data_IF_216085802114
#
_entry.id   IF_216085802114
#
_cell.length_a   1.000
_cell.length_b   1.000
_cell.length_c   1.000
_cell.angle_alpha   90.00
_cell.angle_beta   90.00
_cell.angle_gamma   90.00
#
_symmetry.space_group_name_H-M   'P 1'
#
loop_
_entity.id
_entity.type
_entity.pdbx_description
1 polymer ?
2 polymer ?
3 non-polymer ?
4 water ?
#
loop_
_entity_poly.entity_id
_entity_poly.type
_entity_poly.pdbx_seq_one_letter_code
_entity_poly.pdbx_strand_id
2 'polydeoxyribonucleotide' '(DA)(DA)(DA)(DA)' ?
#
# COMPACT_ATOMS: atom_id res chain seq x y z
N UNK A 12 14.14 11.96 -19.13
CA UNK A 12 13.58 10.80 -18.32
C UNK A 12 13.82 9.41 -18.95
N UNK A 13 14.77 8.61 -18.42
CA UNK A 13 15.04 7.28 -18.97
C UNK A 13 14.06 6.20 -18.47
N UNK A 14 13.88 5.11 -19.25
CA UNK A 14 12.97 4.04 -18.81
C UNK A 14 13.54 3.32 -17.59
N UNK A 15 12.68 2.96 -16.65
CA UNK A 15 13.09 2.17 -15.49
C UNK A 15 13.28 0.74 -15.97
N UNK A 16 14.31 0.05 -15.48
CA UNK A 16 14.57 -1.30 -15.99
C UNK A 16 13.71 -2.38 -15.33
N UNK A 17 13.15 -3.28 -16.13
CA UNK A 17 12.56 -4.48 -15.60
C UNK A 17 13.64 -5.45 -15.07
N UNK A 18 13.47 -5.96 -13.86
CA UNK A 18 14.38 -6.97 -13.28
C UNK A 18 13.70 -8.33 -13.24
N UNK A 19 14.22 -9.29 -14.02
CA UNK A 19 13.69 -10.66 -14.03
C UNK A 19 14.24 -11.43 -12.83
N UNK A 20 13.35 -12.06 -12.08
CA UNK A 20 13.79 -12.84 -10.94
C UNK A 20 13.66 -14.34 -11.21
N UNK A 21 12.70 -14.69 -12.05
CA UNK A 21 12.41 -16.08 -12.36
C UNK A 21 11.57 -16.06 -13.62
N UNK A 22 11.79 -16.96 -14.58
CA UNK A 22 10.85 -16.87 -15.70
C UNK A 22 9.68 -17.78 -15.56
N UNK A 23 8.75 -17.57 -16.47
CA UNK A 23 7.45 -18.14 -16.46
C UNK A 23 7.53 -19.66 -16.47
N UNK A 24 6.50 -20.28 -15.95
CA UNK A 24 6.45 -21.70 -15.90
C UNK A 24 5.46 -22.23 -16.89
N UNK A 26 4.72 -25.60 -18.28
CA UNK A 26 4.57 -26.81 -17.49
C UNK A 26 3.37 -26.72 -16.54
N UNK A 27 3.60 -26.69 -15.22
CA UNK A 27 2.52 -26.62 -14.25
C UNK A 27 1.57 -25.53 -14.59
N UNK A 28 0.30 -25.72 -14.28
CA UNK A 28 -0.66 -24.67 -14.68
C UNK A 28 -0.68 -23.57 -13.62
N UNK A 29 -0.52 -22.33 -14.07
CA UNK A 29 -0.41 -21.17 -13.18
C UNK A 29 -0.85 -19.92 -13.90
N UNK A 30 -1.26 -18.91 -13.13
CA UNK A 30 -1.59 -17.62 -13.69
C UNK A 30 -0.55 -16.58 -13.24
N UNK A 31 -0.09 -15.75 -14.18
CA UNK A 31 0.76 -14.64 -13.80
C UNK A 31 -0.08 -13.39 -13.92
N UNK A 32 0.27 -12.37 -13.17
CA UNK A 32 -0.46 -11.10 -13.22
C UNK A 32 0.45 -10.07 -12.58
N UNK A 33 0.18 -8.81 -12.80
CA UNK A 33 1.04 -7.79 -12.22
C UNK A 33 0.28 -6.96 -11.18
N UNK A 34 1.04 -6.37 -10.27
CA UNK A 34 0.48 -5.58 -9.16
C UNK A 34 1.24 -4.28 -9.02
N UNK A 35 0.55 -3.16 -9.10
CA UNK A 35 1.11 -1.85 -8.85
C UNK A 35 0.73 -1.33 -7.42
N UNK A 36 1.67 -0.69 -6.75
CA UNK A 36 1.44 -0.05 -5.43
C UNK A 36 1.99 1.34 -5.55
N UNK A 37 1.15 2.33 -5.34
CA UNK A 37 1.53 3.69 -5.61
C UNK A 37 0.82 4.73 -4.71
N UNK A 38 1.61 5.51 -3.95
CA UNK A 38 1.07 6.65 -3.20
C UNK A 38 1.19 7.85 -4.09
N UNK A 39 0.05 8.45 -4.44
CA UNK A 39 0.04 9.50 -5.40
C UNK A 39 0.31 10.87 -4.87
N UNK A 40 0.39 11.04 -3.52
CA UNK A 40 0.46 12.35 -2.89
C UNK A 40 -0.79 13.22 -3.11
N UNK A 41 -1.70 13.24 -2.12
CA UNK A 41 -2.91 14.01 -2.40
C UNK A 41 -2.62 15.49 -2.39
N UNK A 42 -3.45 16.22 -3.11
CA UNK A 42 -3.32 17.64 -3.24
C UNK A 42 -3.25 18.39 -1.87
N UNK A 43 -4.10 17.98 -0.94
CA UNK A 43 -4.19 18.56 0.43
C UNK A 43 -2.80 18.71 1.00
N UNK A 44 -1.96 17.72 0.79
CA UNK A 44 -0.66 17.69 1.43
C UNK A 44 0.49 18.11 0.53
N UNK A 45 0.19 18.43 -0.72
CA UNK A 45 1.23 18.86 -1.66
C UNK A 45 1.45 20.36 -1.53
N UNK A 46 2.04 20.80 -0.42
CA UNK A 46 2.24 22.25 -0.18
C UNK A 46 3.69 22.67 -0.33
N UNK A 47 3.87 23.97 -0.58
CA UNK A 47 5.19 24.62 -0.67
C UNK A 47 6.00 24.42 0.58
N UNK A 48 5.33 24.38 1.72
CA UNK A 48 6.03 24.14 2.97
C UNK A 48 6.82 22.86 2.94
N UNK A 49 6.17 21.74 2.62
CA UNK A 49 6.88 20.46 2.62
C UNK A 49 7.67 20.26 1.33
N UNK A 50 7.25 20.93 0.27
CA UNK A 50 7.82 20.64 -1.03
C UNK A 50 8.27 21.95 -1.66
N UNK A 51 9.06 22.72 -0.91
CA UNK A 51 9.52 24.06 -1.35
C UNK A 51 10.38 24.01 -2.61
N UNK A 52 10.99 22.86 -2.82
CA UNK A 52 11.94 22.69 -3.88
C UNK A 52 11.32 22.33 -5.21
N UNK A 53 10.00 22.19 -5.24
CA UNK A 53 9.31 21.88 -6.45
C UNK A 53 8.46 23.10 -6.74
N UNK A 54 8.49 23.61 -7.99
CA UNK A 54 7.77 24.82 -8.34
C UNK A 54 6.29 24.64 -8.24
N UNK A 55 5.60 25.73 -7.92
CA UNK A 55 4.15 25.79 -7.72
C UNK A 55 3.31 25.23 -8.84
N UNK A 56 3.69 25.57 -10.06
CA UNK A 56 2.96 25.09 -11.20
C UNK A 56 3.06 23.55 -11.34
N UNK A 57 4.14 22.95 -10.83
CA UNK A 57 4.36 21.50 -10.92
C UNK A 57 3.78 20.73 -9.74
N UNK A 58 3.50 21.45 -8.64
CA UNK A 58 2.86 20.87 -7.47
C UNK A 58 1.39 20.79 -7.69
N UNK A 59 0.87 21.79 -8.37
CA UNK A 59 -0.55 21.99 -8.58
C UNK A 59 -1.20 20.72 -9.17
N UNK A 60 -2.40 20.43 -8.73
CA UNK A 60 -3.04 19.16 -9.01
C UNK A 60 -3.44 19.04 -10.48
N UNK A 61 -3.83 20.17 -11.10
CA UNK A 61 -4.18 20.23 -12.53
C UNK A 61 -3.02 19.75 -13.39
N UNK A 62 -1.81 20.15 -13.03
CA UNK A 62 -0.60 19.60 -13.61
C UNK A 62 -0.29 18.17 -13.17
N UNK A 63 -0.14 17.92 -11.85
CA UNK A 63 0.36 16.63 -11.33
C UNK A 63 -0.54 15.44 -11.72
N UNK A 64 -1.86 15.66 -11.78
CA UNK A 64 -2.79 14.55 -11.99
C UNK A 64 -2.55 13.89 -13.35
N UNK A 65 -1.98 14.65 -14.27
CA UNK A 65 -1.68 14.14 -15.62
C UNK A 65 -0.54 13.19 -15.52
N UNK A 66 0.52 13.58 -14.82
CA UNK A 66 1.65 12.67 -14.60
C UNK A 66 1.24 11.43 -13.80
N UNK A 67 0.35 11.61 -12.84
CA UNK A 67 -0.05 10.47 -11.99
C UNK A 67 -0.88 9.51 -12.85
N UNK A 68 -1.87 10.01 -13.62
CA UNK A 68 -2.67 9.12 -14.51
C UNK A 68 -1.77 8.40 -15.51
N UNK A 69 -0.82 9.15 -16.04
CA UNK A 69 0.05 8.62 -17.07
C UNK A 69 0.89 7.49 -16.51
N UNK A 70 1.39 7.72 -15.28
CA UNK A 70 2.07 6.66 -14.56
C UNK A 70 1.25 5.36 -14.37
N UNK A 71 0.02 5.51 -13.93
CA UNK A 71 -0.83 4.36 -13.66
C UNK A 71 -1.27 3.66 -14.99
N UNK A 72 -1.60 4.47 -16.00
CA UNK A 72 -1.96 3.95 -17.32
C UNK A 72 -0.82 3.12 -17.89
N UNK A 73 0.39 3.68 -17.90
CA UNK A 73 1.51 3.05 -18.54
C UNK A 73 2.09 1.86 -17.79
N UNK A 74 1.90 1.83 -16.46
CA UNK A 74 2.23 0.61 -15.75
C UNK A 74 1.28 -0.51 -16.14
N UNK A 75 0.05 -0.15 -16.45
CA UNK A 75 -0.93 -1.12 -16.92
C UNK A 75 -1.10 -2.38 -16.04
N UNK A 76 -1.09 -2.25 -14.71
CA UNK A 76 -1.04 -3.47 -13.87
C UNK A 76 -2.42 -4.13 -13.84
N UNK A 77 -2.44 -5.45 -13.72
CA UNK A 77 -3.71 -6.19 -13.46
C UNK A 77 -4.40 -5.78 -12.15
N UNK A 78 -3.59 -5.49 -11.14
CA UNK A 78 -4.12 -5.02 -9.85
C UNK A 78 -3.37 -3.76 -9.45
N UNK A 79 -4.14 -2.73 -9.13
CA UNK A 79 -3.59 -1.44 -8.70
C UNK A 79 -4.01 -1.09 -7.26
N UNK A 80 -3.02 -0.87 -6.39
CA UNK A 80 -3.28 -0.34 -5.04
C UNK A 80 -2.80 1.07 -4.89
N UNK A 81 -3.72 2.00 -4.63
CA UNK A 81 -3.32 3.41 -4.54
C UNK A 81 -3.52 3.93 -3.10
N UNK A 82 -2.63 4.79 -2.62
CA UNK A 82 -2.85 5.53 -1.37
C UNK A 82 -2.86 7.01 -1.65
N UNK A 83 -3.49 7.76 -0.75
CA UNK A 83 -3.65 9.20 -0.86
C UNK A 83 -4.51 9.61 -2.01
N UNK A 84 -5.54 8.80 -2.28
CA UNK A 84 -6.52 9.12 -3.29
C UNK A 84 -7.59 9.97 -2.64
N UNK A 85 -7.76 11.19 -3.15
CA UNK A 85 -8.68 12.14 -2.64
C UNK A 85 -10.11 11.68 -3.01
N UNK A 86 -11.04 11.71 -2.05
CA UNK A 86 -12.40 11.25 -2.28
C UNK A 86 -13.00 11.73 -3.60
N UNK A 87 -13.07 13.04 -3.78
CA UNK A 87 -13.66 13.55 -4.99
C UNK A 87 -12.88 13.14 -6.28
N UNK A 88 -11.56 13.06 -6.19
CA UNK A 88 -10.76 12.64 -7.33
C UNK A 88 -11.00 11.16 -7.68
N UNK A 89 -11.27 10.33 -6.67
CA UNK A 89 -11.65 8.95 -6.96
C UNK A 89 -12.84 8.84 -7.94
N UNK A 90 -13.92 9.53 -7.61
CA UNK A 90 -15.15 9.45 -8.37
C UNK A 90 -15.11 10.21 -9.70
N UNK A 91 -14.29 11.25 -9.82
CA UNK A 91 -14.36 12.11 -11.00
C UNK A 91 -13.16 11.94 -11.93
N UNK A 92 -12.14 11.18 -11.52
CA UNK A 92 -10.88 11.05 -12.24
C UNK A 92 -10.41 9.58 -12.24
N UNK A 93 -9.96 9.07 -11.10
CA UNK A 93 -9.36 7.75 -11.07
C UNK A 93 -10.32 6.68 -11.59
N UNK A 94 -11.52 6.59 -11.01
CA UNK A 94 -12.41 5.49 -11.35
C UNK A 94 -12.90 5.54 -12.82
N UNK A 95 -13.38 6.69 -13.28
CA UNK A 95 -13.98 6.77 -14.63
C UNK A 95 -12.93 6.64 -15.73
N UNK A 96 -11.72 7.16 -15.51
CA UNK A 96 -10.61 6.93 -16.41
C UNK A 96 -10.15 5.47 -16.41
N UNK A 97 -10.03 4.83 -15.24
CA UNK A 97 -9.65 3.42 -15.22
C UNK A 97 -10.75 2.45 -15.66
N UNK A 98 -12.01 2.83 -15.48
CA UNK A 98 -13.11 2.12 -16.12
C UNK A 98 -12.89 2.05 -17.67
N UNK A 99 -12.53 3.17 -18.30
CA UNK A 99 -12.19 3.18 -19.72
C UNK A 99 -11.04 2.24 -20.06
N UNK A 100 -10.20 1.87 -19.08
CA UNK A 100 -9.11 0.92 -19.30
C UNK A 100 -9.45 -0.52 -18.95
N UNK A 101 -10.67 -0.81 -18.56
CA UNK A 101 -11.05 -2.18 -18.25
C UNK A 101 -11.00 -2.57 -16.77
N UNK A 102 -10.92 -1.57 -15.88
CA UNK A 102 -10.84 -1.89 -14.44
C UNK A 102 -12.15 -1.62 -13.78
N UNK A 103 -12.41 -2.37 -12.72
CA UNK A 103 -13.32 -1.84 -11.70
C UNK A 103 -12.50 -1.49 -10.44
N UNK A 104 -13.13 -0.83 -9.49
CA UNK A 104 -12.40 -0.38 -8.28
C UNK A 104 -13.22 -0.36 -7.00
N UNK A 105 -12.50 -0.34 -5.88
CA UNK A 105 -13.14 -0.11 -4.59
C UNK A 105 -12.34 0.98 -3.84
N UNK A 106 -13.03 1.89 -3.16
CA UNK A 106 -12.37 2.97 -2.47
C UNK A 106 -12.97 3.14 -1.09
N UNK A 107 -12.14 3.42 -0.07
CA UNK A 107 -12.68 4.04 1.17
C UNK A 107 -11.82 5.14 1.70
N UNK A 108 -12.47 6.24 2.11
CA UNK A 108 -11.80 7.39 2.74
C UNK A 108 -11.49 7.17 4.20
N UNK A 109 -10.46 7.82 4.69
CA UNK A 109 -10.24 7.95 6.12
C UNK A 109 -11.34 8.82 6.73
N UNK A 110 -11.45 8.85 8.07
CA UNK A 110 -12.25 9.92 8.74
C UNK A 110 -13.74 9.85 8.49
N UNK A 111 -14.24 8.71 8.09
CA UNK A 111 -15.67 8.60 7.78
C UNK A 111 -16.60 9.00 8.99
N UNK A 112 -16.21 8.53 10.17
CA UNK A 112 -16.99 8.79 11.41
C UNK A 112 -16.84 10.24 11.92
N UNK A 113 -15.91 11.00 11.34
CA UNK A 113 -15.58 12.34 11.83
C UNK A 113 -16.46 13.38 11.16
N UNK A 114 -16.99 14.29 11.97
CA UNK A 114 -17.85 15.37 11.50
C UNK A 114 -17.05 16.40 10.71
N UNK A 115 -17.60 16.92 9.60
CA UNK A 115 -16.88 17.92 8.76
C UNK A 115 -17.79 18.49 7.67
N UNK A 116 -17.44 19.62 7.07
CA UNK A 116 -18.35 20.14 6.02
C UNK A 116 -18.29 19.29 4.75
N UNK A 117 -19.25 19.54 3.86
CA UNK A 117 -19.39 18.85 2.57
C UNK A 117 -18.12 19.00 1.74
N UNK A 118 -17.66 20.23 1.71
CA UNK A 118 -16.44 20.60 1.03
C UNK A 118 -15.25 19.82 1.56
N UNK A 119 -15.10 19.71 2.88
CA UNK A 119 -13.93 19.03 3.46
C UNK A 119 -14.02 17.54 3.18
N UNK A 120 -15.24 17.00 3.19
CA UNK A 120 -15.44 15.55 2.93
C UNK A 120 -14.89 15.11 1.53
N UNK A 121 -14.99 16.01 0.55
CA UNK A 121 -14.50 15.81 -0.82
C UNK A 121 -13.00 15.71 -0.87
N UNK A 122 -12.32 16.39 0.07
CA UNK A 122 -10.86 16.43 0.03
C UNK A 122 -10.14 15.42 0.90
N UNK A 123 -10.90 14.61 1.63
CA UNK A 123 -10.29 13.64 2.53
C UNK A 123 -9.74 12.52 1.68
N UNK A 124 -8.56 12.01 2.01
CA UNK A 124 -7.98 10.96 1.18
C UNK A 124 -8.19 9.56 1.75
N UNK A 125 -7.90 8.55 0.92
CA UNK A 125 -8.01 7.15 1.33
C UNK A 125 -7.30 6.17 0.40
N UNK A 126 -7.68 4.90 0.52
CA UNK A 126 -7.04 3.80 -0.21
C UNK A 126 -7.98 3.24 -1.27
N UNK A 127 -7.43 2.91 -2.45
CA UNK A 127 -8.23 2.33 -3.53
C UNK A 127 -7.54 1.09 -4.14
N UNK A 128 -8.33 0.08 -4.47
CA UNK A 128 -7.83 -1.09 -5.18
C UNK A 128 -8.59 -1.16 -6.49
N UNK A 129 -7.85 -1.20 -7.59
CA UNK A 129 -8.45 -1.46 -8.90
C UNK A 129 -7.99 -2.80 -9.42
N UNK A 130 -8.83 -3.44 -10.26
CA UNK A 130 -8.51 -4.79 -10.78
C UNK A 130 -9.13 -4.94 -12.20
N UNK A 131 -8.40 -5.58 -13.12
CA UNK A 131 -8.94 -5.77 -14.50
C UNK A 131 -10.12 -6.75 -14.47
N UNK A 132 -11.31 -6.29 -14.85
CA UNK A 132 -12.50 -7.15 -14.79
C UNK A 132 -12.46 -8.33 -15.77
N UNK A 133 -11.59 -8.27 -16.77
CA UNK A 133 -11.42 -9.40 -17.69
C UNK A 133 -10.65 -10.50 -17.00
N UNK A 134 -9.89 -10.15 -15.96
CA UNK A 134 -9.11 -11.16 -15.26
C UNK A 134 -9.68 -11.56 -13.89
N UNK A 135 -10.51 -10.72 -13.29
CA UNK A 135 -10.89 -10.95 -11.91
C UNK A 135 -12.34 -10.55 -11.71
N UNK A 136 -13.00 -11.20 -10.79
CA UNK A 136 -14.35 -10.77 -10.41
C UNK A 136 -14.42 -10.49 -8.91
N UNK A 137 -14.99 -9.33 -8.56
CA UNK A 137 -15.10 -8.91 -7.17
C UNK A 137 -16.09 -9.78 -6.38
N UNK A 138 -15.61 -10.45 -5.36
CA UNK A 138 -16.49 -11.29 -4.56
C UNK A 138 -16.94 -10.54 -3.28
N UNK A 139 -15.97 -9.98 -2.57
CA UNK A 139 -16.24 -9.11 -1.40
C UNK A 139 -15.27 -7.92 -1.32
N UNK A 140 -15.75 -6.85 -0.68
CA UNK A 140 -14.95 -5.67 -0.36
C UNK A 140 -15.04 -5.36 1.13
N UNK A 141 -13.93 -4.94 1.74
CA UNK A 141 -13.84 -4.65 3.18
C UNK A 141 -13.00 -3.41 3.52
N UNK A 142 -13.48 -2.66 4.52
CA UNK A 142 -12.73 -1.52 5.04
C UNK A 142 -12.33 -1.82 6.47
N UNK A 143 -11.05 -1.63 6.75
CA UNK A 143 -10.55 -1.77 8.11
C UNK A 143 -10.13 -0.38 8.62
N UNK A 144 -10.87 0.13 9.60
CA UNK A 144 -10.57 1.40 10.22
C UNK A 144 -9.77 1.12 11.47
N UNK A 145 -8.48 1.46 11.44
CA UNK A 145 -7.63 1.15 12.59
C UNK A 145 -8.09 1.81 13.92
N UNK A 146 -8.69 3.00 13.86
CA UNK A 146 -9.16 3.69 15.07
C UNK A 146 -10.22 2.85 15.76
N UNK A 147 -11.08 2.23 14.96
CA UNK A 147 -12.18 1.45 15.48
C UNK A 147 -11.73 0.11 16.01
N UNK A 148 -10.84 -0.59 15.30
CA UNK A 148 -10.26 -1.82 15.83
C UNK A 148 -9.49 -1.57 17.14
N UNK A 149 -8.84 -0.40 17.26
CA UNK A 149 -8.13 -0.07 18.49
C UNK A 149 -9.11 0.10 19.65
N UNK A 150 -10.19 0.82 19.42
CA UNK A 150 -11.22 1.09 20.42
C UNK A 150 -11.73 -0.26 20.96
N UNK A 151 -12.19 -1.13 20.06
CA UNK A 151 -12.69 -2.47 20.40
C UNK A 151 -11.68 -3.40 21.12
N UNK A 152 -10.40 -3.10 21.02
CA UNK A 152 -9.35 -3.99 21.56
C UNK A 152 -8.45 -3.34 22.60
N UNK A 153 -8.92 -2.31 23.26
CA UNK A 153 -8.08 -1.57 24.19
C UNK A 153 -8.09 -2.11 25.60
N UNK A 154 -9.18 -2.77 25.99
CA UNK A 154 -9.36 -3.17 27.36
C UNK A 154 -8.07 -3.23 28.13
N UNK A 155 -7.96 -2.29 29.06
CA UNK A 155 -6.75 -2.05 29.78
C UNK A 155 -6.02 -1.18 28.82
N UNK A 156 -4.71 -1.12 28.96
CA UNK A 156 -3.89 -0.41 28.01
C UNK A 156 -4.36 0.99 27.74
N UNK A 157 -3.71 1.92 28.40
CA UNK A 157 -3.97 3.31 28.14
C UNK A 157 -3.32 3.77 26.82
N UNK A 158 -2.24 3.11 26.43
CA UNK A 158 -1.52 3.43 25.21
C UNK A 158 -2.44 3.21 24.00
N UNK A 159 -3.18 2.10 24.01
CA UNK A 159 -4.09 1.79 22.93
C UNK A 159 -5.05 2.94 22.67
N UNK A 160 -5.71 3.39 23.72
CA UNK A 160 -6.74 4.40 23.59
C UNK A 160 -6.14 5.79 23.28
N UNK A 161 -5.05 6.18 23.96
CA UNK A 161 -4.43 7.50 23.76
C UNK A 161 -3.63 7.60 22.44
N UNK A 162 -2.88 6.55 22.13
CA UNK A 162 -1.91 6.58 21.03
C UNK A 162 -2.44 6.00 19.73
N UNK A 163 -3.16 4.87 19.83
CA UNK A 163 -3.68 4.18 18.65
C UNK A 163 -5.06 4.64 18.20
N UNK A 164 -6.02 4.79 19.13
CA UNK A 164 -7.38 5.01 18.71
C UNK A 164 -7.52 6.41 18.12
N UNK A 165 -6.61 7.30 18.49
CA UNK A 165 -6.63 8.66 18.04
C UNK A 165 -6.09 8.89 16.59
N UNK A 166 -5.50 7.85 15.98
CA UNK A 166 -5.05 7.91 14.56
C UNK A 166 -6.09 7.39 13.57
N UNK A 167 -6.53 8.24 12.66
CA UNK A 167 -7.54 7.92 11.64
C UNK A 167 -7.12 7.01 10.44
N UNK A 168 -6.12 6.16 10.57
CA UNK A 168 -5.73 5.39 9.38
C UNK A 168 -6.60 4.18 9.05
N UNK A 169 -6.56 3.81 7.77
CA UNK A 169 -7.37 2.70 7.25
C UNK A 169 -6.61 1.82 6.25
N UNK A 170 -7.14 0.62 6.04
CA UNK A 170 -6.81 -0.17 4.90
C UNK A 170 -8.09 -0.70 4.28
N UNK A 171 -7.99 -1.19 3.04
CA UNK A 171 -9.14 -1.80 2.33
C UNK A 171 -8.68 -3.15 1.86
N UNK A 172 -9.63 -4.04 1.61
CA UNK A 172 -9.28 -5.37 1.13
C UNK A 172 -10.39 -5.82 0.21
N UNK A 173 -10.03 -6.53 -0.87
CA UNK A 173 -11.04 -7.12 -1.76
C UNK A 173 -10.78 -8.62 -1.89
N UNK A 174 -11.84 -9.39 -1.98
CA UNK A 174 -11.75 -10.81 -2.28
C UNK A 174 -12.09 -10.93 -3.75
N UNK A 175 -11.17 -11.47 -4.52
CA UNK A 175 -11.35 -11.60 -5.96
C UNK A 175 -11.36 -13.06 -6.40
N UNK A 176 -12.25 -13.34 -7.34
CA UNK A 176 -12.25 -14.58 -8.10
C UNK A 176 -11.34 -14.43 -9.33
N UNK A 177 -10.33 -15.29 -9.41
CA UNK A 177 -9.39 -15.31 -10.51
C UNK A 177 -9.95 -16.20 -11.64
N UNK A 178 -10.24 -15.59 -12.79
CA UNK A 178 -10.82 -16.30 -13.96
C UNK A 178 -10.01 -17.53 -14.38
N UNK A 179 -10.68 -18.69 -14.32
CA UNK A 179 -10.06 -20.00 -14.50
C UNK A 179 -9.18 -20.07 -15.74
N UNK A 180 -9.58 -19.34 -16.79
CA UNK A 180 -8.90 -19.39 -18.08
C UNK A 180 -7.46 -18.89 -18.03
N UNK A 181 -7.17 -17.96 -17.12
CA UNK A 181 -5.81 -17.52 -16.84
C UNK A 181 -4.84 -18.63 -16.48
N UNK A 182 -5.37 -19.78 -16.04
CA UNK A 182 -4.53 -20.94 -15.71
C UNK A 182 -4.42 -21.91 -16.89
N UNK A 194 -13.43 -22.42 -8.06
CA UNK A 194 -13.28 -20.95 -7.99
C UNK A 194 -12.05 -20.60 -7.20
N UNK A 195 -11.02 -20.19 -7.93
CA UNK A 195 -9.77 -19.76 -7.32
C UNK A 195 -9.97 -18.35 -6.79
N UNK A 196 -9.71 -18.16 -5.51
CA UNK A 196 -9.89 -16.87 -4.85
C UNK A 196 -8.53 -16.25 -4.58
N UNK A 197 -8.50 -14.92 -4.59
CA UNK A 197 -7.34 -14.16 -4.19
C UNK A 197 -7.77 -12.96 -3.34
N UNK A 198 -7.04 -12.71 -2.25
CA UNK A 198 -7.34 -11.51 -1.50
C UNK A 198 -6.29 -10.44 -1.77
N UNK A 199 -6.75 -9.26 -2.11
CA UNK A 199 -5.84 -8.11 -2.25
C UNK A 199 -6.12 -7.11 -1.13
N UNK A 200 -5.09 -6.70 -0.43
CA UNK A 200 -5.26 -5.72 0.66
C UNK A 200 -4.29 -4.56 0.48
N UNK A 201 -4.75 -3.38 0.85
CA UNK A 201 -4.03 -2.13 0.62
C UNK A 201 -4.18 -1.27 1.91
N UNK A 202 -3.10 -0.79 2.51
CA UNK A 202 -3.23 0.08 3.72
C UNK A 202 -2.28 1.26 3.67
N UNK A 203 -2.58 2.30 4.44
CA UNK A 203 -1.69 3.44 4.59
C UNK A 203 -1.59 3.70 6.11
N UNK A 204 -0.42 3.43 6.68
CA UNK A 204 -0.20 3.52 8.15
C UNK A 204 0.16 4.94 8.57
N UNK A 205 0.03 5.21 9.87
CA UNK A 205 0.45 6.50 10.46
C UNK A 205 1.89 6.81 10.07
N UNK A 206 2.23 8.07 9.91
CA UNK A 206 3.50 8.51 9.33
C UNK A 206 4.64 8.77 10.35
N UNK A 207 4.24 9.25 11.53
CA UNK A 207 5.16 9.89 12.49
C UNK A 207 6.18 8.92 13.05
N UNK A 208 7.48 9.20 12.86
CA UNK A 208 8.52 8.25 13.30
C UNK A 208 8.64 8.10 14.82
N UNK A 209 7.98 8.97 15.59
CA UNK A 209 7.93 8.82 17.03
C UNK A 209 6.88 7.80 17.44
N UNK A 210 6.19 7.25 16.45
CA UNK A 210 5.04 6.43 16.73
C UNK A 210 5.19 5.09 16.08
N UNK A 211 6.39 4.53 16.23
CA UNK A 211 6.74 3.22 15.68
C UNK A 211 5.81 2.17 16.24
N UNK A 212 5.35 2.40 17.47
CA UNK A 212 4.41 1.49 18.11
C UNK A 212 3.03 1.48 17.43
N UNK A 213 2.54 2.66 17.06
CA UNK A 213 1.25 2.74 16.31
C UNK A 213 1.34 2.01 14.96
N UNK A 214 2.47 2.18 14.28
CA UNK A 214 2.69 1.54 12.95
C UNK A 214 2.65 0.04 13.06
N UNK A 215 3.29 -0.50 14.08
CA UNK A 215 3.32 -1.93 14.26
C UNK A 215 1.94 -2.47 14.63
N UNK A 216 1.27 -1.76 15.52
CA UNK A 216 -0.04 -2.18 15.97
C UNK A 216 -1.04 -2.07 14.83
N UNK A 217 -1.00 -0.97 14.05
CA UNK A 217 -1.91 -0.88 12.89
C UNK A 217 -1.68 -2.08 11.94
N UNK A 218 -0.43 -2.49 11.79
CA UNK A 218 -0.10 -3.65 10.90
C UNK A 218 -0.64 -4.97 11.41
N UNK A 219 -0.51 -5.17 12.73
CA UNK A 219 -1.03 -6.36 13.38
C UNK A 219 -2.52 -6.35 13.28
N UNK A 220 -3.11 -5.17 13.43
CA UNK A 220 -4.56 -5.05 13.32
C UNK A 220 -5.00 -5.37 11.93
N UNK A 221 -4.27 -4.86 10.95
CA UNK A 221 -4.67 -5.04 9.54
C UNK A 221 -4.56 -6.52 9.15
N UNK A 222 -3.47 -7.15 9.55
CA UNK A 222 -3.23 -8.55 9.22
C UNK A 222 -4.25 -9.50 9.87
N UNK A 223 -4.53 -9.30 11.15
CA UNK A 223 -5.51 -10.12 11.84
C UNK A 223 -6.93 -9.87 11.30
N UNK A 224 -7.29 -8.62 10.99
CA UNK A 224 -8.60 -8.37 10.36
C UNK A 224 -8.66 -9.02 8.98
N UNK A 225 -7.52 -9.06 8.29
CA UNK A 225 -7.48 -9.65 6.95
C UNK A 225 -7.70 -11.15 7.09
N UNK A 226 -7.00 -11.78 8.03
CA UNK A 226 -7.24 -13.19 8.40
C UNK A 226 -8.72 -13.50 8.65
N UNK A 227 -9.41 -12.62 9.36
CA UNK A 227 -10.86 -12.79 9.58
C UNK A 227 -11.72 -12.75 8.34
N UNK A 228 -11.42 -11.83 7.43
CA UNK A 228 -12.08 -11.78 6.13
C UNK A 228 -11.86 -13.14 5.45
N UNK A 229 -10.63 -13.62 5.54
CA UNK A 229 -10.23 -14.85 4.90
C UNK A 229 -11.05 -16.04 5.42
N UNK A 230 -11.08 -16.23 6.74
CA UNK A 230 -11.96 -17.23 7.35
C UNK A 230 -13.34 -17.22 6.69
N UNK A 231 -14.06 -16.11 6.85
CA UNK A 231 -15.43 -15.99 6.37
C UNK A 231 -15.58 -16.21 4.87
N UNK A 232 -14.48 -16.11 4.14
CA UNK A 232 -14.48 -16.38 2.70
C UNK A 232 -14.19 -17.86 2.44
N UNK A 245 -4.16 -20.92 2.96
CA UNK A 245 -5.25 -21.56 2.22
C UNK A 245 -5.79 -20.79 1.00
N UNK A 246 -5.92 -19.46 1.10
CA UNK A 246 -6.33 -18.54 -0.01
C UNK A 246 -5.20 -17.50 -0.24
N UNK A 247 -4.71 -17.34 -1.48
CA UNK A 247 -3.54 -16.45 -1.68
C UNK A 247 -3.80 -14.97 -1.26
N UNK A 248 -2.82 -14.34 -0.60
CA UNK A 248 -2.88 -12.94 -0.19
C UNK A 248 -1.84 -12.07 -0.93
N UNK A 249 -2.27 -10.95 -1.50
CA UNK A 249 -1.36 -9.86 -1.92
C UNK A 249 -1.63 -8.65 -1.04
N UNK A 250 -0.59 -8.17 -0.36
CA UNK A 250 -0.69 -7.09 0.62
C UNK A 250 0.18 -5.92 0.15
N UNK A 251 -0.47 -4.84 -0.31
CA UNK A 251 0.21 -3.63 -0.75
C UNK A 251 0.07 -2.64 0.38
N UNK A 252 1.12 -1.86 0.68
CA UNK A 252 0.99 -0.89 1.79
C UNK A 252 2.03 0.19 1.74
N UNK A 253 1.58 1.43 1.98
CA UNK A 253 2.51 2.43 2.43
C UNK A 253 2.56 2.22 3.96
N UNK A 254 3.58 1.52 4.42
CA UNK A 254 3.75 1.19 5.82
C UNK A 254 4.43 2.28 6.62
N UNK A 255 4.97 3.28 5.94
CA UNK A 255 5.85 4.27 6.58
C UNK A 255 6.88 3.61 7.49
N UNK A 256 7.40 2.47 7.08
CA UNK A 256 8.35 1.71 7.87
C UNK A 256 9.52 1.19 7.03
N UNK A 257 10.74 1.41 7.50
CA UNK A 257 11.96 0.96 6.81
C UNK A 257 12.15 -0.57 6.85
N UNK A 258 13.01 -1.13 5.97
CA UNK A 258 13.11 -2.61 5.98
C UNK A 258 13.60 -3.21 7.30
N UNK A 259 14.35 -2.46 8.09
CA UNK A 259 14.82 -2.87 9.42
C UNK A 259 13.75 -2.84 10.55
N UNK A 260 12.61 -2.20 10.31
CA UNK A 260 11.60 -1.94 11.35
C UNK A 260 10.98 -3.19 11.94
N UNK A 261 10.32 -3.01 13.08
CA UNK A 261 9.47 -4.03 13.66
C UNK A 261 8.32 -4.47 12.76
N UNK A 262 7.68 -3.50 12.07
CA UNK A 262 6.59 -3.88 11.14
C UNK A 262 7.08 -4.76 9.96
N UNK A 263 8.23 -4.46 9.39
CA UNK A 263 8.68 -5.28 8.27
C UNK A 263 9.09 -6.67 8.75
N UNK A 264 9.78 -6.72 9.88
CA UNK A 264 10.12 -7.99 10.52
C UNK A 264 8.88 -8.81 10.80
N UNK A 265 7.89 -8.18 11.41
CA UNK A 265 6.60 -8.87 11.67
C UNK A 265 5.93 -9.50 10.43
N UNK A 266 5.85 -8.73 9.34
CA UNK A 266 5.23 -9.22 8.10
C UNK A 266 6.06 -10.34 7.44
N UNK A 267 7.39 -10.23 7.50
CA UNK A 267 8.34 -11.13 6.79
C UNK A 267 8.68 -12.41 7.51
N UNK A 268 8.54 -12.40 8.84
CA UNK A 268 8.92 -13.54 9.65
C UNK A 268 7.77 -14.17 10.36
N UNK A 269 6.55 -13.84 9.97
CA UNK A 269 5.38 -14.43 10.59
C UNK A 269 5.15 -13.99 12.03
N UNK A 270 6.02 -13.12 12.54
CA UNK A 270 5.77 -12.50 13.83
C UNK A 270 6.94 -11.77 14.44
N UNK A 271 6.72 -11.26 15.65
CA UNK A 271 7.68 -10.42 16.35
C UNK A 271 7.54 -10.58 17.90
N UNK A 272 8.64 -10.36 18.64
CA UNK A 272 8.61 -10.44 20.10
C UNK A 272 7.72 -9.34 20.67
N UNK A 273 6.80 -9.68 21.57
CA UNK A 273 5.93 -8.64 22.15
C UNK A 273 6.71 -7.54 22.87
N UNK A 274 8.02 -7.70 22.99
CA UNK A 274 8.84 -6.69 23.63
C UNK A 274 9.81 -6.00 22.65
N UNK A 275 9.58 -6.19 21.34
CA UNK A 275 10.35 -5.48 20.30
C UNK A 275 10.45 -4.02 20.69
N UNK A 276 11.61 -3.41 20.42
CA UNK A 276 11.85 -2.01 20.77
C UNK A 276 10.84 -1.02 20.16
N UNK A 277 10.16 -1.42 19.07
CA UNK A 277 9.23 -0.53 18.34
C UNK A 277 7.96 -0.28 19.14
N UNK A 278 7.68 -1.17 20.08
CA UNK A 278 6.65 -0.92 21.07
C UNK A 278 7.05 0.19 22.06
N UNK A 279 8.26 0.74 21.89
CA UNK A 279 8.77 1.83 22.72
C UNK A 279 8.78 1.39 24.19
N UNK A 280 9.03 0.08 24.41
CA UNK A 280 8.72 -0.64 25.66
C UNK A 280 7.52 -0.05 26.44
N UNK A 281 6.48 0.29 25.69
CA UNK A 281 5.32 1.00 26.18
C UNK A 281 4.25 0.00 26.41
N UNK A 283 1.33 -2.40 26.65
CA UNK A 283 0.52 -2.95 25.57
C UNK A 283 0.21 -4.40 25.85
N UNK A 284 1.28 -5.19 25.86
CA UNK A 284 1.23 -6.63 26.12
C UNK A 284 -0.08 -7.40 25.85
N UNK A 285 -0.91 -7.56 26.86
CA UNK A 285 -2.05 -8.47 26.84
C UNK A 285 -3.04 -8.17 25.71
N UNK A 286 -3.34 -6.87 25.51
CA UNK A 286 -4.22 -6.45 24.43
C UNK A 286 -3.62 -6.69 23.04
N UNK A 287 -2.30 -6.81 22.96
CA UNK A 287 -1.61 -7.04 21.70
C UNK A 287 -2.09 -8.33 21.06
N UNK A 288 -2.37 -9.32 21.89
CA UNK A 288 -2.67 -10.63 21.34
C UNK A 288 -4.15 -10.92 21.04
N UNK A 289 -4.97 -9.89 21.16
CA UNK A 289 -6.24 -9.84 20.45
C UNK A 289 -5.98 -10.06 18.94
N UNK A 290 -4.75 -9.79 18.50
CA UNK A 290 -4.32 -10.07 17.11
C UNK A 290 -3.11 -11.01 17.13
N UNK A 291 -3.35 -12.31 17.25
CA UNK A 291 -2.26 -13.28 17.42
C UNK A 291 -2.73 -14.69 17.07
N UNK A 302 6.26 -13.21 22.08
CA UNK A 302 6.21 -13.51 20.66
C UNK A 302 4.80 -13.34 20.10
N UNK A 303 4.60 -12.30 19.29
CA UNK A 303 3.31 -12.07 18.64
C UNK A 303 3.35 -12.46 17.15
N UNK A 304 2.37 -13.25 16.72
CA UNK A 304 2.48 -14.00 15.48
C UNK A 304 1.26 -13.91 14.56
N UNK A 305 1.51 -14.04 13.27
CA UNK A 305 0.45 -14.13 12.29
C UNK A 305 0.61 -15.40 11.47
N UNK A 306 -0.48 -15.83 10.85
CA UNK A 306 -0.50 -17.11 10.17
C UNK A 306 0.13 -17.14 8.80
N UNK A 307 0.11 -15.99 8.11
CA UNK A 307 0.54 -15.95 6.72
C UNK A 307 2.04 -16.19 6.57
N UNK A 308 2.44 -16.42 5.34
CA UNK A 308 3.85 -16.60 5.03
C UNK A 308 4.12 -15.69 3.85
N UNK A 309 4.71 -14.55 4.18
CA UNK A 309 4.77 -13.45 3.23
C UNK A 309 6.21 -13.14 2.91
N UNK A 310 6.43 -12.71 1.67
CA UNK A 310 7.66 -12.14 1.20
C UNK A 310 7.38 -10.81 0.50
N UNK A 311 8.29 -9.89 0.63
CA UNK A 311 8.21 -8.65 -0.11
C UNK A 311 8.69 -8.98 -1.51
N UNK A 312 7.95 -8.51 -2.50
CA UNK A 312 8.38 -8.57 -3.90
C UNK A 312 9.76 -7.94 -4.16
N UNK A 313 10.06 -6.85 -3.50
CA UNK A 313 11.31 -6.13 -3.71
C UNK A 313 12.38 -6.40 -2.66
N UNK A 314 12.29 -7.53 -1.96
CA UNK A 314 13.27 -7.82 -0.88
C UNK A 314 14.70 -7.84 -1.41
N UNK A 315 15.63 -7.65 -0.47
CA UNK A 315 17.07 -7.49 -0.77
C UNK A 315 17.33 -6.23 -1.55
N UNK A 316 16.62 -5.16 -1.19
CA UNK A 316 16.99 -3.81 -1.66
C UNK A 316 16.93 -3.62 -3.16
N UNK A 317 15.94 -4.18 -3.83
CA UNK A 317 15.87 -4.00 -5.28
C UNK A 317 15.64 -2.52 -5.67
N UNK A 318 15.13 -1.72 -4.73
CA UNK A 318 15.06 -0.25 -4.87
C UNK A 318 15.72 0.39 -3.66
N UNK A 319 16.46 1.47 -3.88
CA UNK A 319 17.07 2.12 -2.72
C UNK A 319 16.09 2.98 -1.91
N UNK A 320 15.01 3.44 -2.52
CA UNK A 320 13.98 4.19 -1.79
C UNK A 320 12.71 4.10 -2.59
N UNK A 321 11.56 4.19 -1.91
CA UNK A 321 10.24 4.33 -2.58
C UNK A 321 9.70 5.76 -2.32
N UNK A 322 10.13 6.41 -1.24
CA UNK A 322 9.75 7.79 -0.93
C UNK A 322 11.01 8.60 -1.08
N UNK A 323 10.93 9.76 -1.73
CA UNK A 323 12.12 10.44 -2.16
C UNK A 323 11.89 11.92 -1.99
N UNK A 324 12.32 12.50 -0.85
CA UNK A 324 12.13 13.92 -0.64
C UNK A 324 13.51 14.49 -0.20
N UNK A 325 13.61 15.80 -0.14
CA UNK A 325 14.84 16.41 0.35
C UNK A 325 15.24 15.87 1.74
N UNK A 326 14.29 15.83 2.68
CA UNK A 326 14.61 15.43 4.07
C UNK A 326 14.65 13.95 4.34
N UNK A 327 13.98 13.15 3.53
CA UNK A 327 13.87 11.74 3.82
C UNK A 327 13.73 10.93 2.54
N UNK A 328 14.54 9.90 2.43
CA UNK A 328 14.52 8.97 1.32
C UNK A 328 14.62 7.59 1.95
N UNK A 329 13.75 6.66 1.60
CA UNK A 329 13.87 5.30 2.12
C UNK A 329 12.76 4.44 1.52
N UNK A 330 12.90 3.13 1.69
CA UNK A 330 11.89 2.18 1.31
C UNK A 330 10.86 2.09 2.43
N UNK A 331 9.67 2.63 2.16
CA UNK A 331 8.56 2.59 3.11
C UNK A 331 7.27 2.00 2.51
N UNK A 332 7.32 1.65 1.22
CA UNK A 332 6.17 1.08 0.52
C UNK A 332 6.53 -0.32 0.11
N UNK A 333 5.53 -1.22 0.08
CA UNK A 333 5.81 -2.64 -0.15
C UNK A 333 4.70 -3.37 -0.87
N UNK A 334 5.07 -4.40 -1.63
CA UNK A 334 4.10 -5.39 -2.09
C UNK A 334 4.54 -6.71 -1.46
N UNK A 335 3.71 -7.25 -0.57
CA UNK A 335 3.93 -8.55 0.05
C UNK A 335 2.99 -9.57 -0.58
N UNK A 336 3.47 -10.82 -0.74
CA UNK A 336 2.63 -11.89 -1.32
C UNK A 336 2.84 -13.20 -0.54
N UNK A 337 1.83 -14.08 -0.51
CA UNK A 337 2.01 -15.40 0.11
C UNK A 337 2.93 -16.32 -0.70
N UNK A 338 4.09 -16.62 -0.13
CA UNK A 338 5.14 -17.38 -0.83
C UNK A 338 4.79 -18.85 -1.11
N UNK A 339 3.71 -19.32 -0.50
CA UNK A 339 3.22 -20.68 -0.66
C UNK A 339 2.48 -20.85 -1.98
N UNK A 340 1.80 -19.80 -2.43
CA UNK A 340 0.96 -19.85 -3.62
C UNK A 340 1.61 -19.17 -4.82
N UNK A 341 2.59 -18.29 -4.56
CA UNK A 341 3.06 -17.39 -5.59
C UNK A 341 4.56 -17.26 -5.60
N UNK A 342 5.11 -17.07 -6.79
CA UNK A 342 6.51 -16.60 -6.99
C UNK A 342 6.48 -15.23 -7.62
N UNK A 343 7.52 -14.44 -7.37
CA UNK A 343 7.75 -13.19 -8.09
C UNK A 343 8.51 -13.54 -9.35
N UNK A 344 7.97 -13.19 -10.52
CA UNK A 344 8.72 -13.38 -11.79
C UNK A 344 9.72 -12.22 -12.00
N UNK A 345 9.26 -10.99 -11.75
CA UNK A 345 10.15 -9.84 -11.69
C UNK A 345 9.50 -8.58 -11.09
N UNK A 346 10.29 -7.51 -11.05
CA UNK A 346 9.85 -6.21 -10.54
C UNK A 346 10.37 -5.14 -11.47
N UNK A 347 9.68 -4.00 -11.53
CA UNK A 347 10.21 -2.78 -12.08
C UNK A 347 11.27 -2.13 -11.17
N UNK A 348 12.50 -2.09 -11.66
CA UNK A 348 13.60 -1.49 -10.89
C UNK A 348 13.52 0.01 -10.72
N UNK A 349 14.49 0.57 -9.98
CA UNK A 349 14.51 1.99 -9.66
C UNK A 349 14.88 2.86 -10.85
N UNK A 350 14.39 4.10 -10.85
CA UNK A 350 14.83 5.15 -11.76
C UNK A 350 16.36 5.31 -11.61
N UNK A 351 17.06 5.53 -12.72
CA UNK A 351 18.52 5.57 -12.74
C UNK A 351 19.05 6.65 -11.78
N UNK A 352 19.78 6.23 -10.73
CA UNK A 352 20.33 7.21 -9.77
C UNK A 352 21.17 8.31 -10.46
N UNK A 353 21.84 7.96 -11.56
CA UNK A 353 22.64 8.87 -12.36
C UNK A 353 21.78 9.92 -13.03
N UNK A 354 20.62 9.51 -13.53
CA UNK A 354 19.73 10.50 -14.12
C UNK A 354 19.28 11.54 -13.07
N UNK A 355 19.03 11.08 -11.85
CA UNK A 355 18.52 11.98 -10.78
C UNK A 355 19.59 13.03 -10.45
N UNK A 356 20.81 12.54 -10.24
CA UNK A 356 21.96 13.39 -9.95
C UNK A 356 22.28 14.36 -11.07
N UNK A 357 22.21 13.90 -12.31
CA UNK A 357 22.52 14.75 -13.47
C UNK A 357 21.52 15.87 -13.63
N UNK A 358 20.29 15.62 -13.17
CA UNK A 358 19.30 16.66 -13.23
C UNK A 358 19.17 17.39 -11.93
N UNK A 359 20.07 17.08 -11.00
CA UNK A 359 20.06 17.76 -9.70
C UNK A 359 18.70 17.59 -9.02
N UNK A 360 18.17 16.39 -9.03
CA UNK A 360 16.87 16.13 -8.38
C UNK A 360 17.10 15.49 -7.01
N UNK A 361 16.95 16.28 -5.97
CA UNK A 361 17.21 15.76 -4.63
C UNK A 361 15.95 15.40 -3.83
N UNK A 362 14.79 15.71 -4.41
CA UNK A 362 13.51 15.36 -3.79
C UNK A 362 12.41 15.43 -4.83
N UNK A 363 11.32 14.70 -4.57
CA UNK A 363 10.11 14.79 -5.39
C UNK A 363 8.90 15.30 -4.57
N UNK A 364 7.82 15.74 -5.25
CA UNK A 364 7.60 15.78 -6.69
C UNK A 364 8.54 16.76 -7.42
N UNK A 365 8.60 16.60 -8.74
CA UNK A 365 9.45 17.41 -9.62
C UNK A 365 8.60 17.60 -10.87
N UNK A 366 8.91 18.62 -11.72
CA UNK A 366 8.14 18.70 -12.99
C UNK A 366 7.97 17.38 -13.75
N UNK A 367 8.88 16.43 -13.61
CA UNK A 367 8.77 15.20 -14.40
C UNK A 367 8.37 14.02 -13.54
N UNK A 368 8.20 14.23 -12.22
CA UNK A 368 7.90 13.12 -11.33
C UNK A 368 6.77 13.57 -10.41
N UNK A 369 5.56 13.06 -10.65
CA UNK A 369 4.36 13.68 -10.12
C UNK A 369 4.04 13.35 -8.62
N UNK A 370 4.81 12.47 -7.98
CA UNK A 370 4.54 12.13 -6.58
C UNK A 370 5.88 12.17 -5.84
N UNK A 371 5.86 12.23 -4.50
CA UNK A 371 7.07 12.07 -3.71
C UNK A 371 7.36 10.60 -3.47
N UNK A 372 6.52 9.69 -3.97
CA UNK A 372 6.83 8.26 -3.94
C UNK A 372 7.06 7.74 -5.38
N UNK A 373 7.87 6.71 -5.54
CA UNK A 373 7.93 5.98 -6.81
C UNK A 373 7.02 4.77 -6.71
N UNK A 374 6.34 4.46 -7.80
CA UNK A 374 5.46 3.28 -7.89
C UNK A 374 6.25 2.03 -7.80
N UNK A 375 5.66 1.01 -7.18
CA UNK A 375 6.18 -0.35 -7.21
C UNK A 375 5.33 -1.10 -8.24
N UNK A 376 5.93 -2.08 -8.90
CA UNK A 376 5.23 -2.87 -9.93
C UNK A 376 5.93 -4.22 -10.00
N UNK A 377 5.15 -5.29 -9.80
CA UNK A 377 5.73 -6.62 -9.74
C UNK A 377 4.86 -7.57 -10.58
N UNK A 378 5.52 -8.54 -11.20
CA UNK A 378 4.79 -9.58 -11.88
C UNK A 378 4.78 -10.82 -11.02
N UNK A 379 3.61 -11.38 -10.78
CA UNK A 379 3.53 -12.52 -9.87
C UNK A 379 2.91 -13.72 -10.59
N UNK A 380 3.29 -14.93 -10.15
CA UNK A 380 2.79 -16.22 -10.67
C UNK A 380 2.05 -17.03 -9.60
N UNK A 381 0.79 -17.30 -9.82
CA UNK A 381 -0.06 -17.94 -8.84
C UNK A 381 -0.34 -19.41 -9.18
N UNK A 382 0.08 -20.32 -8.30
CA UNK A 382 -0.26 -21.76 -8.41
C UNK A 382 -1.50 -22.12 -7.59
N UNK A 383 -2.55 -22.69 -8.22
CA UNK A 383 -3.73 -23.09 -7.43
C UNK A 383 -3.40 -24.05 -6.29
X LIG C 1 4.24 7.98 3.21
X LIG D 1 2.40 11.41 1.81
#
# INVERSE_FOLDING_TARGET
>A
MLDNLAVHPEQLPPRPWITLKERDQILPSASFTVMCYNVLCDKYATRQLYGYCPSWALNWEYRKKGIMEEIVNCDADIISLQEVETEQYFTLFLPALKERGYDGFFSPKSRAKIMSEQERKHVDGCAIFFKTEKFTLVQKHTVEFNQVAMANSDGSEAMLNRVMTKDNIGVAVVLEVHKELFGAGMKPIHAADKQLLIVANAHMHWDPEYSDVKLIQTMMFVSEVKNILEKASSRPGSPTADPNSIPLVLCADLNSLPDSGVVEYLSNGGVADNHKDFKELRYNECLMNFSCNGKNGSSEGRITHGFQLKSAYENNLMPYTNYTFDFKGVIDYIFYSKTHMNVLGVLGPLDPQWLVENNITGCPHPHIPSDHFSLLTQLELHPPLLPLVNGVHLPNRR
>C hetero
1 MG MG
>D hetero
1 MG MG
#
